data_IF_253864940628
#
_entry.id   IF_253864940628
#
_cell.length_a   1.000
_cell.length_b   1.000
_cell.length_c   1.000
_cell.angle_alpha   90.00
_cell.angle_beta   90.00
_cell.angle_gamma   90.00
#
_symmetry.space_group_name_H-M   'P 1'
#
loop_
_entity.id
_entity.type
_entity.pdbx_description
1 polymer ?
#
# COMPACT_ATOMS: atom_id res chain seq x y z
N UNK A 1 12.80 -57.07 -21.54
CA UNK A 1 13.56 -56.27 -20.89
C UNK A 1 13.92 -55.43 -21.53
N UNK A 2 13.48 -54.43 -21.60
CA UNK A 2 13.09 -53.26 -20.26
C UNK A 2 12.77 -51.78 -20.97
N UNK A 3 11.18 -51.87 -21.51
CA UNK A 3 10.96 -50.78 -22.06
C UNK A 3 10.67 -49.65 -20.91
N UNK A 4 11.66 -48.90 -20.74
CA UNK A 4 11.76 -47.64 -20.05
C UNK A 4 10.36 -46.69 -20.62
N UNK A 5 9.09 -46.60 -20.09
CA UNK A 5 8.48 -45.24 -19.66
C UNK A 5 9.07 -44.21 -19.12
N UNK A 6 9.29 -42.86 -19.94
CA UNK A 6 10.19 -42.01 -19.61
C UNK A 6 8.69 -41.05 -19.60
N UNK A 7 8.30 -41.19 -18.00
CA UNK A 7 7.41 -40.12 -17.67
C UNK A 7 7.82 -38.47 -17.72
N UNK A 8 7.63 -37.96 -18.75
CA UNK A 8 8.11 -36.98 -19.17
C UNK A 8 7.30 -35.67 -18.36
N UNK A 9 7.45 -35.62 -16.89
CA UNK A 9 6.85 -34.60 -15.76
C UNK A 9 8.08 -33.36 -16.62
N UNK A 10 6.79 -32.37 -17.70
CA UNK A 10 6.98 -31.26 -18.25
C UNK A 10 6.78 -30.27 -16.70
N UNK A 11 7.83 -30.12 -16.13
CA UNK A 11 7.87 -29.21 -15.27
C UNK A 11 7.84 -27.75 -15.29
N UNK A 12 6.11 -27.05 -15.61
CA UNK A 12 6.11 -25.92 -16.34
C UNK A 12 6.83 -24.42 -14.61
N UNK A 13 7.27 -23.97 -15.13
CA UNK A 13 8.24 -23.00 -14.40
C UNK A 13 6.84 -21.83 -14.58
N UNK A 14 6.74 -21.24 -13.36
CA UNK A 14 6.29 -19.45 -13.13
C UNK A 14 7.30 -18.32 -12.66
N UNK A 15 7.39 -17.95 -13.07
CA UNK A 15 8.29 -16.43 -12.26
C UNK A 15 7.41 -16.12 -11.17
N UNK A 16 7.42 -15.49 -10.21
CA UNK A 16 6.48 -15.17 -9.12
C UNK A 16 6.89 -14.03 -8.37
N UNK A 17 6.71 -12.54 -8.43
CA UNK A 17 6.89 -11.75 -7.34
C UNK A 17 6.11 -11.44 -6.49
N UNK A 18 6.97 -11.29 -5.54
CA UNK A 18 6.34 -11.06 -4.46
C UNK A 18 7.10 -9.43 -3.55
N UNK A 19 5.48 -8.70 -4.04
CA UNK A 19 5.86 -7.47 -3.41
C UNK A 19 5.82 -7.49 -1.70
N UNK A 20 7.07 -7.00 -1.32
CA UNK A 20 6.93 -6.33 -0.27
C UNK A 20 6.12 -5.04 0.43
N UNK A 21 6.71 -3.97 -0.47
CA UNK A 21 5.56 -2.52 -0.64
C UNK A 21 5.10 -2.26 -1.89
N UNK A 22 4.14 -2.32 -1.87
CA UNK A 22 3.05 -1.55 -2.74
C UNK A 22 2.98 -0.07 -2.23
N UNK A 23 3.12 0.70 -3.83
CA UNK A 23 2.11 1.93 -3.67
C UNK A 23 1.50 2.22 -4.89
N UNK A 24 0.39 2.47 -4.56
CA UNK A 24 -0.80 2.69 -5.26
C UNK A 24 -0.80 4.28 -5.55
N UNK A 25 -0.54 5.09 -6.91
CA UNK A 25 -0.11 6.14 -7.24
C UNK A 25 -1.51 7.13 -8.21
N UNK A 26 -1.88 8.11 -7.93
CA UNK A 26 -3.11 8.64 -8.31
C UNK A 26 -3.40 10.15 -7.95
N UNK A 27 -3.96 10.88 -9.26
CA UNK A 27 -4.00 12.06 -9.36
C UNK A 27 -4.68 12.73 -7.74
N UNK A 28 -6.07 12.00 -8.03
CA UNK A 28 -6.78 12.26 -6.13
C UNK A 28 -7.73 10.91 -6.08
N UNK A 29 -7.98 11.26 -5.33
CA UNK A 29 -8.58 9.82 -4.44
C UNK A 29 -10.20 10.29 -4.29
N UNK A 30 -11.09 9.14 -4.40
CA UNK A 30 -12.52 9.47 -4.36
C UNK A 30 -12.78 7.94 -3.31
N UNK A 31 -14.06 8.11 -2.72
CA UNK A 31 -14.47 6.87 -1.89
C UNK A 31 -14.13 5.65 -2.31
N UNK A 32 -14.79 5.61 -4.05
CA UNK A 32 -15.05 4.38 -5.12
C UNK A 32 -13.28 3.64 -5.07
N UNK A 33 -12.60 4.79 -5.43
CA UNK A 33 -11.14 4.27 -5.43
C UNK A 33 -10.19 3.95 -4.24
N UNK A 34 -10.75 4.37 -3.38
CA UNK A 34 -10.60 4.04 -1.64
C UNK A 34 -10.83 2.34 -1.21
N UNK A 35 -12.41 2.41 -1.89
CA UNK A 35 -12.99 0.91 -1.35
C UNK A 35 -11.82 -0.32 -2.59
N UNK A 36 -11.79 0.53 -3.59
CA UNK A 36 -10.77 -0.92 -4.37
C UNK A 36 -9.80 -1.13 -3.97
N UNK A 37 -8.39 0.08 -3.64
CA UNK A 37 -7.74 0.28 -2.85
C UNK A 37 -7.36 -0.55 -1.75
N UNK A 38 -8.29 -0.96 -0.92
CA UNK A 38 -9.03 -1.48 0.26
C UNK A 38 -9.18 -3.02 0.13
N UNK A 39 -9.81 -3.16 -0.86
CA UNK A 39 -10.12 -4.25 -1.43
C UNK A 39 -8.89 -5.02 -2.29
N UNK A 40 -8.11 -4.58 -3.00
CA UNK A 40 -6.54 -4.65 -3.06
C UNK A 40 -5.56 -5.22 -2.07
N UNK A 41 -5.39 -4.28 -0.80
CA UNK A 41 -4.82 -4.24 0.05
C UNK A 41 -4.85 -5.12 1.01
N UNK A 42 -6.41 -5.84 1.22
CA UNK A 42 -6.51 -7.23 1.59
C UNK A 42 -6.33 -8.13 0.74
N UNK A 43 -6.87 -8.47 -0.55
CA UNK A 43 -6.00 -9.38 -1.35
C UNK A 43 -4.73 -9.81 -1.19
N UNK A 44 -3.52 -8.36 -1.06
CA UNK A 44 -2.33 -8.84 -1.14
C UNK A 44 -1.65 -9.28 0.55
N UNK A 45 -2.15 -9.08 1.32
CA UNK A 45 -2.22 -8.95 3.00
C UNK A 45 -2.29 -10.35 3.38
N UNK A 46 -3.40 -10.94 2.46
CA UNK A 46 -3.90 -12.47 2.96
C UNK A 46 -3.25 -13.29 1.85
N UNK A 47 -2.18 -12.98 1.41
CA UNK A 47 -0.90 -13.09 0.33
C UNK A 47 0.47 -13.33 1.03
N UNK A 48 0.84 -12.00 1.24
CA UNK A 48 1.99 -11.42 2.27
C UNK A 48 1.51 -10.92 3.35
N UNK A 49 1.19 -11.39 4.57
CA UNK A 49 0.69 -10.41 5.53
C UNK A 49 2.03 -9.32 5.67
N UNK A 50 3.13 -9.68 5.97
CA UNK A 50 4.12 -8.45 5.88
C UNK A 50 4.24 -7.41 4.59
N UNK A 51 3.37 -7.30 3.89
CA UNK A 51 3.67 -6.21 3.11
C UNK A 51 2.83 -5.07 3.17
N UNK A 52 3.58 -3.96 2.98
CA UNK A 52 3.24 -2.25 3.16
C UNK A 52 2.61 -1.86 2.14
N UNK A 53 0.83 -1.83 1.81
CA UNK A 53 0.23 -0.82 1.02
C UNK A 53 -0.27 0.21 1.31
N UNK A 54 0.13 1.09 0.32
CA UNK A 54 0.58 2.41 0.62
C UNK A 54 -0.45 3.33 -0.75
N UNK A 55 -1.45 4.04 -0.64
CA UNK A 55 -1.53 4.93 -1.50
C UNK A 55 -1.35 6.55 -1.30
N UNK A 56 -0.82 6.87 -2.28
CA UNK A 56 -0.06 8.11 -2.59
C UNK A 56 -0.76 8.92 -3.80
N UNK A 57 -1.61 10.58 -3.53
CA UNK A 57 -2.42 11.30 -4.12
C UNK A 57 -1.84 12.70 -3.84
N UNK A 58 -1.87 13.48 -5.16
CA UNK A 58 -2.09 14.82 -5.58
C UNK A 58 -2.85 15.20 -4.63
N UNK A 59 -4.58 15.16 -5.07
CA UNK A 59 -5.23 15.47 -3.88
C UNK A 59 -6.44 14.64 -3.39
N UNK A 60 -7.39 15.10 -2.52
CA UNK A 60 -8.10 14.31 -1.62
C UNK A 60 -10.00 14.87 -2.18
N UNK A 61 -10.49 13.95 -2.66
CA UNK A 61 -12.04 13.70 -2.96
C UNK A 61 -13.04 13.19 -1.81
N UNK A 62 -12.52 13.23 -0.53
CA UNK A 62 -13.04 12.19 0.34
C UNK A 62 -14.10 13.61 1.24
N UNK A 63 -15.42 12.92 1.80
CA UNK A 63 -15.80 13.76 2.64
C UNK A 63 -15.88 13.75 4.07
N UNK A 64 -15.69 14.59 5.03
CA UNK A 64 -15.32 14.04 6.58
C UNK A 64 -15.54 13.16 6.58
N UNK A 65 -17.05 12.90 6.83
CA UNK A 65 -17.19 11.33 7.55
C UNK A 65 -17.02 10.04 6.97
N UNK A 66 -16.28 10.22 6.33
CA UNK A 66 -15.51 8.85 6.04
C UNK A 66 -14.55 8.21 7.11
N UNK A 67 -14.93 7.31 7.57
CA UNK A 67 -14.10 6.66 8.53
C UNK A 67 -12.76 5.93 7.66
N UNK A 68 -11.77 6.40 8.13
CA UNK A 68 -10.48 5.70 7.24
C UNK A 68 -9.60 4.93 8.06
N UNK A 69 -10.37 4.52 9.10
CA UNK A 69 -9.64 3.40 10.00
C UNK A 69 -10.60 1.81 9.44
N UNK A 70 -12.03 1.74 8.47
CA UNK A 70 -11.91 0.58 8.02
C UNK A 70 -11.37 0.22 7.02
N UNK A 71 -10.69 0.95 6.20
CA UNK A 71 -9.89 0.58 4.97
C UNK A 71 -8.53 0.00 5.53
N UNK A 72 -8.52 -1.09 4.58
CA UNK A 72 -6.85 -2.13 4.96
C UNK A 72 -5.36 -1.42 4.17
N UNK A 73 -5.87 -0.48 3.93
CA UNK A 73 -4.33 0.05 3.43
C UNK A 73 -3.81 0.80 4.96
N UNK A 74 -2.25 0.50 4.68
CA UNK A 74 -1.51 1.32 5.94
C UNK A 74 -1.29 2.29 5.88
N UNK A 75 -1.41 2.97 4.93
CA UNK A 75 -1.14 4.14 4.81
C UNK A 75 -1.56 5.13 3.67
N UNK A 76 -2.31 6.27 3.89
CA UNK A 76 -2.93 7.39 2.86
C UNK A 76 -2.03 8.68 2.82
N UNK A 77 -1.52 8.97 1.70
CA UNK A 77 -0.75 10.10 1.42
C UNK A 77 -0.77 11.42 0.73
N UNK A 78 -1.48 12.24 0.96
CA UNK A 78 -2.07 13.78 -0.01
C UNK A 78 -0.79 14.80 0.07
N UNK A 79 0.08 14.81 -0.92
CA UNK A 79 1.42 15.17 -0.98
C UNK A 79 1.41 15.99 -1.38
N UNK A 80 -0.05 17.00 -2.06
CA UNK A 80 -0.01 18.85 -2.18
C UNK A 80 -1.33 19.63 -0.74
N UNK A 81 -1.61 18.37 0.08
CA UNK A 81 -2.48 18.59 1.30
C UNK A 81 -3.21 19.53 0.88
N UNK A 82 -3.98 19.31 -0.44
CA UNK A 82 -5.02 19.79 -1.16
C UNK A 82 -6.32 19.20 -1.41
N UNK A 83 -7.67 19.82 -1.00
CA UNK A 83 -8.74 18.66 -1.65
C UNK A 83 -8.62 19.26 -3.14
N UNK A 84 -9.46 18.25 -3.57
CA UNK A 84 -10.00 17.34 -4.69
C UNK A 84 -10.72 19.10 -5.10
N UNK A 85 -10.74 20.27 -6.09
CA UNK A 85 -11.48 21.12 -6.82
C UNK A 85 -12.12 19.99 -8.41
N UNK A 86 -13.24 20.64 -8.57
CA UNK A 86 -13.90 19.98 -10.32
C UNK A 86 -12.71 20.35 -11.05
N UNK A 87 -12.71 19.69 -12.24
CA UNK A 87 -11.11 19.53 -12.99
C UNK A 87 -11.22 20.53 -14.12
N UNK A 88 -12.65 21.28 -14.17
CA UNK A 88 -12.54 22.39 -14.91
C UNK A 88 -11.55 23.90 -14.16
N UNK A 89 -12.01 23.82 -12.45
CA UNK A 89 -11.66 24.75 -11.82
C UNK A 89 -10.16 25.04 -11.68
N UNK A 90 -9.62 23.63 -12.22
CA UNK A 90 -8.14 23.83 -12.18
C UNK A 90 -7.73 23.99 -12.82
N UNK A 91 -8.23 24.46 -14.47
CA UNK A 91 -7.48 25.17 -15.56
C UNK A 91 -7.57 26.58 -15.60
N UNK A 92 -8.28 27.33 -14.25
CA UNK A 92 -8.80 28.70 -13.77
C UNK A 92 -7.50 29.59 -13.76
N UNK A 93 -7.15 30.52 -14.36
CA UNK A 93 -6.05 31.36 -13.72
C UNK A 93 -5.58 31.75 -12.47
N UNK A 94 -7.18 31.73 -11.52
CA UNK A 94 -7.00 31.86 -10.37
C UNK A 94 -6.47 30.60 -9.07
N UNK A 95 -6.51 29.76 -9.86
CA UNK A 95 -6.32 28.22 -9.61
C UNK A 95 -5.09 28.19 -8.94
N UNK A 96 -5.16 28.25 -7.23
CA UNK A 96 -3.42 28.03 -7.15
C UNK A 96 -3.32 26.62 -6.29
N UNK A 97 -2.65 25.75 -6.87
CA UNK A 97 -2.10 24.35 -6.80
C UNK A 97 -1.04 24.62 -5.88
N UNK A 98 -1.06 24.01 -5.03
CA UNK A 98 -0.29 23.88 -3.90
C UNK A 98 0.94 22.90 -4.37
N UNK A 99 2.46 23.45 -3.81
CA UNK A 99 3.59 22.37 -4.61
C UNK A 99 3.80 21.45 -3.99
N UNK A 100 4.53 20.47 -4.38
CA UNK A 100 4.49 19.02 -3.64
C UNK A 100 5.25 18.67 -2.12
N UNK A 101 4.54 18.58 -1.77
CA UNK A 101 5.26 19.43 0.06
C UNK A 101 6.51 17.78 0.11
N UNK A 102 7.84 18.57 0.43
CA UNK A 102 8.58 17.45 0.65
C UNK A 102 8.67 16.90 1.71
N UNK A 103 8.41 17.46 3.11
CA UNK A 103 8.34 16.97 4.41
C UNK A 103 7.42 15.24 4.05
N UNK A 104 6.31 15.36 3.16
CA UNK A 104 5.25 14.50 2.94
C UNK A 104 6.01 13.50 2.51
N UNK A 105 6.71 13.63 1.38
CA UNK A 105 8.15 12.31 0.74
C UNK A 105 8.67 12.34 1.43
N UNK A 106 9.18 12.82 2.00
CA UNK A 106 10.28 12.41 3.24
C UNK A 106 10.59 11.63 4.05
N UNK A 107 8.45 11.49 4.80
CA UNK A 107 8.14 10.68 5.70
C UNK A 107 7.69 9.61 5.01
N UNK A 108 6.81 9.81 3.96
CA UNK A 108 6.60 8.36 3.08
C UNK A 108 8.22 7.63 2.61
N UNK A 109 9.37 8.02 2.59
CA UNK A 109 10.43 7.64 2.60
C UNK A 109 11.04 7.30 3.87
N UNK A 110 10.80 7.54 4.86
CA UNK A 110 11.31 7.10 6.35
C UNK A 110 10.28 5.70 6.56
N UNK A 111 8.84 5.89 6.11
CA UNK A 111 7.95 4.58 6.30
C UNK A 111 8.37 4.14 5.56
N UNK A 112 8.79 3.72 4.83
CA UNK A 112 9.37 2.68 3.65
C UNK A 112 10.58 2.17 4.29
N UNK A 113 11.27 2.94 4.23
CA UNK A 113 12.97 2.45 5.04
C UNK A 113 12.70 1.60 6.19
N UNK A 114 11.64 2.48 7.18
CA UNK A 114 11.60 1.34 8.36
C UNK A 114 11.21 0.59 8.29
N UNK A 115 10.27 -0.25 7.35
CA UNK A 115 9.56 -0.89 6.68
C UNK A 115 10.56 -2.53 6.40
N UNK A 116 11.61 -1.66 5.42
CA UNK A 116 12.41 -2.94 4.84
C UNK A 116 13.51 -2.77 6.04
N UNK A 117 13.68 -2.21 6.77
CA UNK A 117 15.02 -2.35 8.06
C UNK A 117 14.55 -2.67 9.01
N UNK A 118 13.41 -3.41 9.66
CA UNK A 118 12.91 -3.85 10.43
C UNK A 118 12.74 -4.87 10.64
N UNK A 119 12.72 -6.10 11.53
CA UNK A 119 12.63 -7.81 11.88
C UNK A 119 10.77 -7.96 11.53
N UNK A 120 10.90 -8.64 10.40
CA UNK A 120 9.02 -8.89 10.47
C UNK A 120 9.34 -9.79 11.32
N UNK A 121 9.85 -10.75 11.76
CA UNK A 121 9.89 -12.27 12.02
C UNK A 121 9.35 -12.06 13.83
N UNK A 122 9.27 -10.72 14.42
CA UNK A 122 8.83 -10.45 15.73
C UNK A 122 9.08 -11.57 16.60
N UNK A 123 10.32 -11.48 17.32
CA UNK A 123 10.40 -13.37 17.97
C UNK A 123 9.40 -13.62 18.79
N UNK A 124 8.79 -14.92 18.82
CA UNK A 124 7.72 -15.21 19.30
C UNK A 124 8.05 -14.99 21.02
N UNK A 125 9.23 -15.67 21.24
CA UNK A 125 9.98 -15.56 22.62
C UNK A 125 9.91 -14.28 23.24
N UNK A 126 10.28 -13.32 22.57
CA UNK A 126 10.38 -11.37 22.91
C UNK A 126 8.58 -11.13 23.13
N UNK A 127 8.19 -11.83 22.28
CA UNK A 127 6.05 -11.83 22.13
C UNK A 127 5.80 -12.52 24.14
N UNK A 128 6.47 -13.76 24.03
CA UNK A 128 5.88 -14.40 25.62
C UNK A 128 6.43 -13.48 26.51
N UNK A 129 8.13 -12.78 26.57
CA UNK A 129 8.39 -12.38 27.78
C UNK A 129 7.92 -10.75 28.07
N UNK A 130 7.19 -10.72 26.99
CA UNK A 130 6.07 -8.89 27.18
C UNK A 130 5.05 -9.61 27.25
N UNK A 131 4.36 -10.59 27.56
CA UNK A 131 3.01 -10.60 27.74
C UNK A 131 2.29 -10.67 26.43
N UNK A 132 2.05 -10.24 25.58
CA UNK A 132 1.61 -9.84 24.42
C UNK A 132 2.33 -10.35 22.93
N UNK A 133 1.69 -10.77 21.72
CA UNK A 133 1.67 -11.19 20.79
C UNK A 133 2.63 -10.35 19.33
N UNK A 134 1.62 -9.57 19.77
CA UNK A 134 0.86 -8.40 18.48
C UNK A 134 1.53 -7.10 19.19
N UNK A 135 2.11 -6.32 18.41
CA UNK A 135 2.71 -4.84 18.73
C UNK A 135 1.73 -4.16 18.04
N UNK A 136 1.37 -2.99 18.69
CA UNK A 136 0.02 -1.53 18.42
C UNK A 136 0.75 -0.92 17.55
#
# INVERSE_FOLDING_TARGET
MTSFLTFNTCALTHIFDIPVIVIECKTYLDKTMLEGSSRAAEELKARNPNSLYIVLMEWIKLSSDVNLRKYKVDQIYVIRQQKNTDREFRYEETYMKNPINPKVVRHLFHKVRKHLTMDWTGAIEDGIQRGWLIEE
#
